data_IF_565195332175
#
_entry.id   IF_565195332175
#
_cell.length_a   1.000
_cell.length_b   1.000
_cell.length_c   1.000
_cell.angle_alpha   90.00
_cell.angle_beta   90.00
_cell.angle_gamma   90.00
#
_symmetry.space_group_name_H-M   'P 1'
#
loop_
_entity.id
_entity.type
_entity.pdbx_description
1 polymer ?
#
# COMPACT_ATOMS: atom_id res chain seq x y z
N UNK A 1 10.48 54.46 33.13
CA UNK A 1 9.84 54.23 32.10
C UNK A 1 10.54 53.78 30.88
N UNK A 2 11.17 54.37 30.33
CA UNK A 2 11.74 54.03 28.65
C UNK A 2 12.26 52.38 28.65
N UNK A 3 12.74 51.88 29.97
CA UNK A 3 13.32 50.70 29.82
C UNK A 3 11.86 49.49 30.29
N UNK A 4 11.14 49.87 30.75
CA UNK A 4 9.62 48.59 30.74
C UNK A 4 9.17 48.62 29.76
N UNK A 5 9.15 49.39 28.80
CA UNK A 5 8.48 49.53 27.20
C UNK A 5 9.63 48.96 26.56
N UNK A 6 10.11 49.18 26.83
CA UNK A 6 11.28 47.67 25.61
C UNK A 6 11.22 46.56 25.99
N UNK A 7 11.39 46.65 27.60
CA UNK A 7 10.86 45.12 27.62
C UNK A 7 9.52 44.48 27.69
N UNK A 8 8.96 44.96 27.60
CA UNK A 8 7.13 44.29 26.76
C UNK A 8 7.37 44.23 25.08
N UNK A 9 8.06 45.30 24.59
CA UNK A 9 8.06 44.95 23.07
C UNK A 9 8.79 43.63 22.53
N UNK A 10 10.15 43.63 23.68
CA UNK A 10 11.42 42.17 23.09
C UNK A 10 10.13 41.40 23.09
N UNK A 11 9.21 40.94 24.53
CA UNK A 11 8.33 39.71 25.32
C UNK A 11 7.45 40.07 23.97
N UNK A 12 6.62 40.61 23.32
CA UNK A 12 5.41 40.73 22.16
C UNK A 12 6.01 40.43 20.96
N UNK A 13 7.36 40.78 20.76
CA UNK A 13 8.04 40.25 19.28
C UNK A 13 8.31 38.85 19.59
N UNK A 14 8.78 38.31 20.86
CA UNK A 14 9.19 36.89 21.01
C UNK A 14 7.59 36.28 21.05
N UNK A 15 6.58 36.68 21.43
CA UNK A 15 5.50 35.79 21.12
C UNK A 15 4.82 35.70 20.28
N UNK A 16 5.27 36.66 19.14
CA UNK A 16 4.11 36.78 17.78
C UNK A 16 5.24 35.78 17.12
N UNK A 17 6.80 35.73 17.42
CA UNK A 17 7.10 34.64 16.40
C UNK A 17 7.07 33.60 16.93
N UNK A 18 7.07 33.20 18.04
CA UNK A 18 6.63 31.85 18.39
C UNK A 18 5.22 30.77 18.18
N UNK A 19 3.97 32.40 18.15
CA UNK A 19 3.21 31.84 17.48
C UNK A 19 2.61 31.35 16.17
N UNK A 20 4.02 32.74 15.16
CA UNK A 20 3.93 32.24 13.72
C UNK A 20 4.53 30.93 13.51
N UNK A 21 5.64 30.17 13.89
CA UNK A 21 6.38 29.16 14.20
C UNK A 21 5.52 28.11 14.17
N UNK A 22 4.34 28.09 15.69
CA UNK A 22 3.58 27.18 15.46
C UNK A 22 2.57 26.71 14.45
N UNK A 23 1.95 28.23 13.87
CA UNK A 23 1.14 27.85 13.00
C UNK A 23 1.56 28.08 11.74
N UNK A 24 3.09 28.09 11.39
CA UNK A 24 3.90 27.06 10.49
C UNK A 24 3.45 25.88 10.46
N UNK A 25 3.94 25.23 11.39
CA UNK A 25 4.19 23.83 11.69
C UNK A 25 2.89 23.01 11.76
N UNK A 26 2.05 23.33 12.28
CA UNK A 26 1.32 22.69 12.21
C UNK A 26 0.25 22.76 10.85
N UNK A 27 0.39 24.01 10.22
CA UNK A 27 0.14 23.72 8.56
C UNK A 27 0.83 22.88 7.86
N UNK A 28 1.78 23.05 7.64
CA UNK A 28 2.39 21.63 7.14
C UNK A 28 2.34 20.28 7.64
N UNK A 29 2.25 19.96 8.53
CA UNK A 29 1.56 18.91 9.60
C UNK A 29 0.33 18.58 8.81
N UNK A 30 -0.65 19.65 8.90
CA UNK A 30 -1.80 19.32 7.64
C UNK A 30 -1.59 19.26 6.52
N UNK A 31 -1.19 20.03 5.96
CA UNK A 31 -0.82 19.88 4.35
C UNK A 31 -0.44 18.41 3.97
N UNK A 32 0.67 17.63 4.88
CA UNK A 32 1.11 16.55 4.50
C UNK A 32 0.20 15.53 4.86
N UNK A 33 -0.24 15.40 6.36
CA UNK A 33 -1.53 14.27 6.39
C UNK A 33 -2.45 14.35 5.48
N UNK A 34 -3.04 15.30 4.77
CA UNK A 34 -4.11 15.58 4.26
C UNK A 34 -3.64 15.37 2.59
N UNK A 35 -2.65 15.33 1.92
CA UNK A 35 -1.67 14.56 0.78
C UNK A 35 -1.63 13.76 1.28
N UNK A 36 -1.31 12.73 2.75
CA UNK A 36 -1.23 11.27 2.55
C UNK A 36 -2.74 10.86 2.53
N UNK A 37 -3.81 11.35 2.88
CA UNK A 37 -5.37 10.60 2.91
C UNK A 37 -5.65 10.93 1.19
N UNK A 38 -5.21 12.28 0.21
CA UNK A 38 -5.62 12.06 -1.09
C UNK A 38 -5.02 10.81 -1.39
N UNK A 39 -3.82 10.63 -1.57
CA UNK A 39 -3.17 9.30 -1.97
C UNK A 39 -3.70 8.09 -1.34
N UNK A 40 -3.92 8.09 -0.24
CA UNK A 40 -4.89 6.85 0.05
C UNK A 40 -6.38 6.60 -0.35
N UNK A 41 -7.13 7.54 -0.94
CA UNK A 41 -8.37 7.82 -1.75
C UNK A 41 -8.03 7.30 -3.03
N UNK A 42 -6.56 7.46 -3.31
CA UNK A 42 -7.04 6.56 -4.33
C UNK A 42 -6.46 5.50 -4.86
N UNK A 43 -6.64 4.41 -3.75
CA UNK A 43 -5.98 3.04 -4.05
C UNK A 43 -7.45 2.32 -4.50
N UNK A 44 -7.43 1.83 -5.80
CA UNK A 44 -8.44 0.72 -6.30
C UNK A 44 -9.09 -0.25 -5.05
N UNK A 45 -10.19 -0.69 -5.17
CA UNK A 45 -10.69 -1.87 -4.57
C UNK A 45 -10.02 -3.05 -5.73
N UNK A 46 -9.65 -4.52 -5.28
CA UNK A 46 -9.52 -5.15 -6.06
C UNK A 46 -10.58 -6.14 -6.58
N UNK A 47 -10.67 -6.11 -7.55
CA UNK A 47 -12.04 -6.27 -8.31
C UNK A 47 -11.89 -8.06 -8.25
N UNK A 48 -11.04 -8.37 -8.25
CA UNK A 48 -11.15 -10.06 -7.87
C UNK A 48 -11.29 -11.14 -9.18
N UNK A 49 -10.74 -12.23 -9.07
CA UNK A 49 -10.12 -13.23 -10.61
C UNK A 49 -11.99 -13.44 -11.06
N UNK A 50 -12.65 -13.34 -10.59
CA UNK A 50 -14.14 -13.41 -11.64
C UNK A 50 -14.54 -12.02 -12.45
N UNK A 51 -13.72 -10.50 -12.20
CA UNK A 51 -14.22 -9.74 -12.98
C UNK A 51 -13.48 -9.66 -14.24
N UNK A 52 -13.98 -8.79 -15.19
CA UNK A 52 -13.98 -8.57 -16.28
C UNK A 52 -12.33 -7.62 -16.21
N UNK A 53 -11.69 -7.18 -15.38
CA UNK A 53 -10.47 -6.12 -15.58
C UNK A 53 -9.38 -7.32 -14.83
N UNK A 54 -9.82 -8.22 -14.65
CA UNK A 54 -9.22 -9.42 -14.42
C UNK A 54 -7.67 -9.69 -15.77
N UNK A 55 -6.38 -9.64 -15.40
CA UNK A 55 -5.50 -10.18 -16.34
C UNK A 55 -4.65 -11.22 -16.19
N UNK A 56 -4.91 -11.87 -15.28
CA UNK A 56 -3.45 -12.76 -14.92
C UNK A 56 -3.05 -12.67 -13.93
N UNK A 57 -1.89 -13.31 -13.34
CA UNK A 57 -0.70 -13.32 -12.64
C UNK A 57 0.32 -13.96 -12.85
N UNK A 58 1.64 -13.20 -11.57
CA UNK A 58 2.83 -13.78 -12.31
C UNK A 58 3.10 -13.83 -10.78
N UNK A 59 4.64 -14.90 -11.20
CA UNK A 59 5.38 -15.12 -9.80
C UNK A 59 6.17 -14.06 -10.37
N UNK A 60 7.01 -12.84 -8.72
CA UNK A 60 7.91 -12.22 -9.33
C UNK A 60 9.24 -12.79 -8.95
N UNK A 61 9.61 -11.72 -10.01
CA UNK A 61 11.69 -12.23 -9.62
C UNK A 61 12.33 -11.68 -8.40
N UNK A 62 11.57 -11.43 -7.59
CA UNK A 62 12.07 -11.43 -5.98
C UNK A 62 10.78 -12.82 -5.11
N UNK A 63 11.93 -13.97 -5.04
CA UNK A 63 11.56 -14.76 -4.59
C UNK A 63 10.23 -14.76 -2.95
N UNK A 64 9.60 -15.61 -3.48
CA UNK A 64 8.28 -14.95 -2.14
C UNK A 64 7.73 -13.83 -2.76
N UNK A 65 7.09 -13.61 -3.61
CA UNK A 65 6.23 -12.65 -3.86
C UNK A 65 5.52 -13.03 -5.35
N UNK A 66 3.72 -13.04 -5.70
CA UNK A 66 3.00 -13.19 -6.67
C UNK A 66 2.44 -11.62 -6.26
N UNK A 67 1.96 -11.58 -8.06
CA UNK A 67 1.17 -10.08 -8.44
C UNK A 67 0.10 -10.31 -9.79
N UNK A 68 -0.99 -10.17 -9.11
CA UNK A 68 -2.09 -10.23 -9.76
C UNK A 68 -2.42 -8.78 -10.35
N UNK A 69 -2.74 -9.00 -12.13
CA UNK A 69 -2.71 -8.11 -12.53
C UNK A 69 -4.38 -7.38 -13.18
N UNK A 70 -4.70 -6.14 -13.32
CA UNK A 70 -5.93 -6.20 -13.45
C UNK A 70 -5.58 -4.22 -14.74
N UNK A 71 -6.87 -4.43 -15.74
CA UNK A 71 -6.77 -3.21 -16.47
C UNK A 71 -8.20 -3.05 -16.25
N UNK A 72 -7.89 -1.49 -15.48
CA UNK A 72 -9.27 -1.44 -14.46
C UNK A 72 -10.14 -0.75 -15.60
N UNK A 73 -9.98 -0.16 -16.79
CA UNK A 73 -10.48 1.08 -17.55
C UNK A 73 -11.34 -0.05 -18.57
N UNK A 74 -10.62 -0.78 -18.93
CA UNK A 74 -10.46 -2.16 -20.46
C UNK A 74 -9.98 -1.78 -21.52
N UNK A 75 -9.27 -0.76 -21.10
CA UNK A 75 -8.64 -0.12 -22.50
C UNK A 75 -7.48 -1.09 -23.23
N UNK A 76 -7.23 -2.17 -22.65
CA UNK A 76 -6.60 -3.55 -22.80
C UNK A 76 -5.03 -2.85 -22.54
N UNK A 77 -4.66 -2.09 -21.22
CA UNK A 77 -3.47 -1.95 -20.84
C UNK A 77 -3.56 -2.46 -19.18
N UNK A 78 -2.31 -2.45 -18.43
CA UNK A 78 -2.79 -2.97 -17.10
C UNK A 78 -2.13 -1.34 -16.11
N UNK A 79 -3.07 -1.02 -15.15
CA UNK A 79 -3.42 -0.47 -14.72
C UNK A 79 -2.77 -0.74 -13.09
N UNK A 80 -3.31 -1.48 -13.04
CA UNK A 80 -3.45 -1.98 -11.76
C UNK A 80 -3.13 -3.73 -11.40
N UNK A 81 -2.04 -3.49 -10.20
CA UNK A 81 -1.22 -4.85 -9.75
C UNK A 81 -1.60 -4.99 -8.25
N UNK A 82 -1.71 -5.64 -7.77
CA UNK A 82 -1.49 -6.00 -6.11
C UNK A 82 -0.63 -7.37 -5.90
N UNK A 83 -0.21 -7.30 -5.20
CA UNK A 83 1.41 -8.40 -4.59
C UNK A 83 1.09 -8.74 -3.67
N UNK A 84 1.28 -10.36 -3.26
CA UNK A 84 0.77 -10.93 -2.27
C UNK A 84 2.15 -11.95 -1.98
N UNK A 85 2.23 -11.79 -0.24
CA UNK A 85 3.56 -13.13 0.29
C UNK A 85 3.08 -14.27 0.07
N UNK A 86 4.01 -15.06 -0.81
CA UNK A 86 3.94 -16.65 -0.70
C UNK A 86 4.05 -16.79 0.65
N UNK A 87 3.04 -17.94 1.49
CA UNK A 87 3.24 -18.50 2.02
C UNK A 87 3.97 -20.09 2.24
N UNK A 88 3.28 -21.00 1.36
CA UNK A 88 3.61 -21.84 0.85
C UNK A 88 3.81 -22.37 -0.18
N UNK A 89 4.37 -23.77 -1.05
CA UNK A 89 3.49 -24.20 -1.66
C UNK A 89 3.66 -26.17 -1.94
N UNK A 90 2.22 -26.29 -3.14
CA UNK A 90 2.25 -27.49 -2.96
C UNK A 90 2.48 -28.30 -4.13
N UNK A 91 2.72 -29.53 -4.45
CA UNK A 91 2.72 -29.92 -5.90
C UNK A 91 1.24 -30.77 -6.03
N UNK A 92 0.89 -30.08 -7.28
CA UNK A 92 -0.74 -30.67 -7.44
C UNK A 92 -0.71 -32.25 -8.06
N UNK A 93 0.18 -32.53 -7.92
CA UNK A 93 -0.04 -34.37 -7.85
C UNK A 93 0.16 -35.01 -6.31
N UNK A 94 0.16 -34.10 -5.24
CA UNK A 94 -0.31 -34.28 -4.14
C UNK A 94 -1.52 -33.55 -3.16
N UNK A 95 -2.09 -32.44 -3.92
CA UNK A 95 -3.07 -31.80 -3.44
C UNK A 95 -3.59 -31.24 -4.62
N UNK A 96 -5.05 -31.62 -4.88
CA UNK A 96 -5.90 -31.45 -6.03
C UNK A 96 -6.38 -30.38 -5.87
N UNK A 97 -6.56 -29.37 -6.81
CA UNK A 97 -7.63 -28.45 -7.00
C UNK A 97 -8.50 -28.28 -5.47
N UNK A 98 -9.43 -28.77 -5.72
CA UNK A 98 -10.54 -28.85 -4.42
C UNK A 98 -10.21 -28.82 -2.93
N UNK A 99 -9.22 -29.74 -2.97
CA UNK A 99 -8.77 -29.98 -1.33
C UNK A 99 -7.55 -28.59 -1.30
N UNK A 100 -6.87 -27.81 -2.08
CA UNK A 100 -6.32 -26.74 -2.15
C UNK A 100 -7.47 -25.67 -1.40
N UNK A 101 -8.18 -25.56 -2.81
CA UNK A 101 -9.06 -24.52 -2.34
C UNK A 101 -9.76 -24.69 -0.72
N UNK A 102 -10.27 -25.73 -0.33
CA UNK A 102 -10.62 -25.84 0.64
C UNK A 102 -9.20 -25.47 2.31
N UNK A 103 -8.56 -25.64 1.37
CA UNK A 103 -7.28 -25.60 2.75
C UNK A 103 -7.14 -23.95 2.88
N UNK A 104 -7.51 -23.36 1.62
CA UNK A 104 -6.85 -21.68 1.48
C UNK A 104 -7.96 -20.85 2.57
N UNK A 105 -9.07 -21.41 2.20
CA UNK A 105 -10.19 -20.83 2.78
C UNK A 105 -10.30 -21.45 4.70
N UNK A 106 -9.90 -22.53 5.04
CA UNK A 106 -9.66 -22.77 6.19
C UNK A 106 -8.31 -22.06 7.02
N UNK A 107 -7.70 -21.64 6.25
CA UNK A 107 -6.46 -21.15 6.58
C UNK A 107 -6.20 -19.68 6.29
N UNK A 108 -7.80 -18.99 5.89
CA UNK A 108 -8.26 -17.63 5.39
C UNK A 108 -6.41 -17.22 4.52
N UNK A 109 -6.57 -18.27 3.43
CA UNK A 109 -5.11 -17.67 2.26
C UNK A 109 -5.99 -17.89 1.06
N UNK A 110 -4.82 -17.04 0.09
CA UNK A 110 -5.70 -16.84 -1.28
C UNK A 110 -4.60 -17.91 -1.96
N UNK A 111 -5.13 -18.61 -3.00
CA UNK A 111 -4.33 -19.70 -3.83
C UNK A 111 -4.35 -19.60 -4.89
N UNK A 112 -3.08 -19.85 -5.61
CA UNK A 112 -2.88 -19.58 -7.25
C UNK A 112 -2.44 -20.99 -7.85
N UNK A 113 -3.05 -21.69 -9.19
CA UNK A 113 -2.68 -22.84 -9.25
C UNK A 113 -1.92 -22.60 -10.86
N UNK A 114 -0.90 -22.77 -10.79
CA UNK A 114 -0.02 -23.39 -12.01
C UNK A 114 0.95 -24.34 -12.77
N UNK A 115 0.08 -25.60 -12.62
CA UNK A 115 0.84 -27.00 -12.81
C UNK A 115 2.06 -27.03 -12.86
N UNK A 116 2.89 -27.79 -12.48
CA UNK A 116 2.88 -28.64 -11.09
C UNK A 116 2.70 -27.98 -9.54
N UNK A 117 2.93 -26.96 -9.47
CA UNK A 117 3.31 -26.39 -8.19
C UNK A 117 1.33 -25.43 -8.08
N UNK A 118 1.14 -25.82 -6.59
CA UNK A 118 0.15 -24.52 -5.99
C UNK A 118 0.72 -23.88 -4.92
N UNK A 119 0.46 -22.52 -5.52
CA UNK A 119 1.06 -21.50 -4.76
C UNK A 119 -0.36 -20.97 -3.05
N UNK A 120 0.05 -20.98 -2.29
CA UNK A 120 -0.56 -20.40 -1.18
C UNK A 120 -0.28 -19.29 -0.40
N UNK A 121 -1.10 -18.02 -0.83
CA UNK A 121 -0.33 -16.50 0.18
C UNK A 121 -1.20 -16.07 1.27
N UNK A 122 -0.81 -14.92 1.48
CA UNK A 122 -1.48 -14.16 2.06
C UNK A 122 -3.20 -13.42 1.36
N UNK A 123 -3.69 -13.52 2.52
CA UNK A 123 -5.36 -13.14 1.63
C UNK A 123 -5.19 -12.02 1.42
N UNK A 124 -4.71 -10.93 2.23
CA UNK A 124 -5.11 -9.57 1.73
C UNK A 124 -3.55 -9.36 0.79
N UNK A 125 -3.64 -8.28 -0.04
CA UNK A 125 -2.44 -7.84 -0.24
C UNK A 125 -0.88 -6.98 0.67
N UNK A 126 0.01 -7.54 0.23
CA UNK A 126 1.02 -6.36 1.03
C UNK A 126 1.06 -5.41 0.36
N UNK A 127 1.49 -5.02 -1.21
CA UNK A 127 1.26 -4.16 -2.39
C UNK A 127 0.04 -3.81 -2.98
N UNK A 128 -0.36 -2.91 -3.02
CA UNK A 128 -0.99 -2.06 -4.05
C UNK A 128 -0.78 -1.18 -4.97
N UNK A 129 -0.59 -1.48 -6.46
CA UNK A 129 0.56 -0.68 -7.07
C UNK A 129 -0.46 -0.31 -8.76
N UNK A 130 -0.45 1.05 -8.73
CA UNK A 130 -1.67 1.99 -9.78
C UNK A 130 -0.20 2.79 -10.24
N UNK A 131 -1.43 2.49 -11.48
CA UNK A 131 -0.33 3.14 -13.03
C UNK A 131 0.62 2.64 -13.55
N UNK A 132 0.13 1.21 -14.06
CA UNK A 132 1.39 0.39 -14.60
C UNK A 132 2.15 0.64 -15.85
N UNK A 133 2.99 1.08 -15.67
CA UNK A 133 3.46 1.30 -17.36
C UNK A 133 3.76 -0.65 -18.18
N UNK A 134 3.91 -0.03 -19.42
CA UNK A 134 4.11 -1.23 -20.04
C UNK A 134 5.33 -2.22 -19.86
N UNK A 135 6.33 -2.06 -18.89
CA UNK A 135 7.55 -2.59 -17.89
C UNK A 135 7.32 -3.04 -17.05
N UNK A 136 5.75 -2.97 -16.44
CA UNK A 136 5.19 -2.91 -15.15
C UNK A 136 5.73 -2.47 -14.51
N UNK A 137 6.54 -1.45 -14.22
CA UNK A 137 6.95 -0.17 -13.09
C UNK A 137 5.16 0.56 -12.61
N UNK A 138 5.48 0.79 -11.49
CA UNK A 138 4.10 1.69 -10.57
C UNK A 138 4.95 3.05 -10.52
N UNK A 139 3.52 3.91 -10.79
CA UNK A 139 4.12 5.22 -10.28
C UNK A 139 3.49 5.47 -9.13
N UNK A 140 2.51 4.73 -8.21
CA UNK A 140 2.67 4.96 -7.14
C UNK A 140 2.15 3.49 -6.59
N UNK A 141 2.93 3.41 -5.18
CA UNK A 141 2.79 2.27 -4.59
C UNK A 141 2.22 2.82 -3.01
N UNK A 142 1.63 1.80 -2.57
CA UNK A 142 0.95 1.55 -1.50
C UNK A 142 1.47 -0.20 -0.70
N UNK A 143 1.73 0.17 0.55
CA UNK A 143 2.12 -1.33 1.85
C UNK A 143 0.73 -0.88 2.63
N UNK A 144 0.46 -2.57 3.09
CA UNK A 144 -0.24 -3.07 3.99
C UNK A 144 0.52 -3.72 4.65
N UNK A 145 1.19 -3.10 5.54
CA UNK A 145 1.89 -3.70 6.67
C UNK A 145 1.30 -4.77 7.54
N UNK A 146 -0.18 -4.30 8.05
CA UNK A 146 -0.66 -5.13 8.80
C UNK A 146 -1.24 -6.43 7.88
N UNK A 147 -0.98 -6.48 6.42
CA UNK A 147 -1.94 -7.50 5.91
C UNK A 147 -3.11 -7.85 5.84
N UNK A 148 -3.84 -6.64 6.68
CA UNK A 148 -5.52 -6.69 7.03
C UNK A 148 -6.41 -6.11 5.75
N UNK A 149 -5.84 -5.98 4.85
CA UNK A 149 -6.47 -5.38 3.65
C UNK A 149 -7.14 -4.06 3.90
N UNK A 150 -8.05 -3.79 2.51
CA UNK A 150 -8.04 -2.26 2.19
C UNK A 150 -8.67 -1.62 3.18
N UNK A 151 -8.19 -0.94 4.05
CA UNK A 151 -8.87 -0.21 5.26
C UNK A 151 -8.59 1.32 5.97
N UNK A 152 -7.65 1.76 5.15
CA UNK A 152 -7.23 2.99 5.55
C UNK A 152 -6.17 2.99 6.31
N UNK A 153 -5.24 2.08 6.39
CA UNK A 153 -3.97 2.05 7.46
C UNK A 153 -2.81 1.81 6.44
N UNK A 154 -2.94 2.15 5.15
CA UNK A 154 -1.76 1.77 4.42
C UNK A 154 -0.69 2.91 4.31
N UNK A 155 0.44 2.60 3.82
CA UNK A 155 1.28 3.78 4.22
C UNK A 155 1.80 3.94 2.56
N UNK A 156 2.20 5.17 1.99
CA UNK A 156 2.58 5.34 0.87
C UNK A 156 3.90 5.26 1.06
N UNK A 157 4.47 3.54 -0.43
CA UNK A 157 5.65 3.18 -0.12
C UNK A 157 6.58 4.60 -1.07
N UNK A 158 7.71 4.55 -0.26
CA UNK A 158 8.88 5.55 -0.74
C UNK A 158 10.11 4.91 -0.80
N UNK A 159 10.70 4.60 -2.15
CA UNK A 159 12.16 4.00 -2.53
C UNK A 159 13.23 4.58 -1.55
N UNK A 160 12.93 5.94 -0.47
CA UNK A 160 14.05 6.77 -0.04
C UNK A 160 14.15 6.79 1.46
N UNK A 161 12.87 6.59 1.90
CA UNK A 161 12.94 6.51 3.47
C UNK A 161 11.99 5.52 4.29
N UNK A 162 12.69 4.69 4.27
CA UNK A 162 12.50 4.04 5.30
C UNK A 162 12.00 4.60 6.75
N UNK A 163 10.79 4.76 7.26
CA UNK A 163 10.14 5.10 8.50
C UNK A 163 10.96 3.95 9.44
N UNK A 164 11.25 4.50 10.49
CA UNK A 164 11.66 3.66 11.81
C UNK A 164 10.38 3.22 12.64
N UNK A 165 10.08 1.82 12.46
CA UNK A 165 9.28 1.60 13.34
C UNK A 165 9.66 1.79 14.97
N UNK A 166 8.89 3.16 15.50
CA UNK A 166 9.25 3.77 16.99
C UNK A 166 8.06 2.59 17.24
N UNK A 167 8.45 1.13 18.02
CA UNK A 167 7.50 0.45 18.63
C UNK A 167 8.10 1.02 20.24
#
# INVERSE_FOLDING_TARGET
MRLVQIAFMIFFIHAHFLTFVFESESQIFIQKDLMQRIALNDIPREPGWSDPAYRGWEVLSIPGLISTYYDLDLDGKLDYMVTRKISRKASSEEVDMARAIELAEFDQQAVYFSNPVIYFTSKYPLFYCKGLDNRKNCRNIWVDISEDGLNGNEEVYTLGSPLQNTN
#
